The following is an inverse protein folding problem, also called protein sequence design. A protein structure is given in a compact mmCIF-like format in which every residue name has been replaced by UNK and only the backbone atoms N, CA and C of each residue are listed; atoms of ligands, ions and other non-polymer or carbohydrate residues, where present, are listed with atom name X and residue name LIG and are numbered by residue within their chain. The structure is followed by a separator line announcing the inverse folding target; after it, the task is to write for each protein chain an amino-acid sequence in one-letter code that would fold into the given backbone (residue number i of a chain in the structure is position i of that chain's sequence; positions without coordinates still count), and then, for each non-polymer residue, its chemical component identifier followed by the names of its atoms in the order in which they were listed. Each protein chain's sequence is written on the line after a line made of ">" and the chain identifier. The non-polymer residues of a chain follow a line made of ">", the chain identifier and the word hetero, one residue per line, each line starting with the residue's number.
data_IF_344265284957
#
_entry.id   IF_344265284957
#
_cell.length_a   1.000
_cell.length_b   1.000
_cell.length_c   1.000
_cell.angle_alpha   90.00
_cell.angle_beta   90.00
_cell.angle_gamma   90.00
#
_symmetry.space_group_name_H-M   'P 1'
#
loop_
_entity.id
_entity.type
_entity.pdbx_description
1 polymer ?
#
# COMPACT_ATOMS: atom_id res chain seq x y z
N UNK A 1 -8.90 11.24 7.42
CA UNK A 1 -9.53 11.87 5.92
C UNK A 1 -9.64 13.58 6.75
N UNK A 2 -9.58 13.53 8.02
CA UNK A 2 -9.55 15.07 7.92
C UNK A 2 -8.24 16.06 7.47
N UNK A 3 -6.95 15.37 7.85
CA UNK A 3 -5.68 15.89 6.69
C UNK A 3 -6.05 16.16 5.46
N UNK A 4 -6.91 16.01 4.93
CA UNK A 4 -7.12 16.33 3.12
C UNK A 4 -8.16 17.36 3.32
N UNK A 5 -8.95 17.69 4.15
CA UNK A 5 -9.90 18.98 4.04
C UNK A 5 -11.17 18.20 4.05
N UNK A 6 -11.23 16.72 4.04
CA UNK A 6 -12.83 16.18 3.87
C UNK A 6 -13.40 15.68 5.51
N UNK A 7 -14.37 15.11 5.72
CA UNK A 7 -15.37 15.13 6.59
C UNK A 7 -16.39 13.92 6.94
N UNK A 8 -16.08 13.13 7.50
CA UNK A 8 -16.92 11.86 7.54
C UNK A 8 -17.92 11.80 8.93
N UNK A 9 -19.61 12.50 8.59
CA UNK A 9 -19.98 12.09 9.76
C UNK A 9 -20.29 10.47 10.20
N UNK A 10 -20.62 10.80 12.14
CA UNK A 10 -20.87 9.34 11.85
C UNK A 10 -20.26 8.16 11.87
N UNK A 11 -19.39 8.79 11.36
CA UNK A 11 -18.52 7.06 11.14
C UNK A 11 -18.14 6.07 12.43
N UNK A 12 -17.68 6.66 13.22
CA UNK A 12 -17.40 6.24 15.08
C UNK A 12 -18.70 6.06 15.92
N UNK A 13 -19.27 7.34 15.65
CA UNK A 13 -20.16 7.46 17.00
C UNK A 13 -20.90 8.54 16.46
N UNK A 14 -22.22 8.53 17.10
CA UNK A 14 -23.15 9.94 17.16
C UNK A 14 -23.77 9.89 18.60
N UNK A 15 -24.38 10.80 18.61
CA UNK A 15 -25.39 11.46 19.44
C UNK A 15 -26.60 11.23 19.55
N UNK A 16 -27.42 10.64 20.61
CA UNK A 16 -28.33 9.97 20.65
C UNK A 16 -29.64 11.18 21.49
N UNK A 17 -28.58 11.77 22.35
CA UNK A 17 -29.49 12.75 23.00
C UNK A 17 -28.37 14.16 22.94
N UNK A 18 -29.19 15.32 22.80
CA UNK A 18 -28.16 16.65 22.41
C UNK A 18 -28.48 16.76 23.79
N UNK A 19 -29.24 16.92 24.36
CA UNK A 19 -29.52 17.52 25.65
C UNK A 19 -28.42 16.83 27.16
N UNK A 20 -28.73 15.62 26.95
CA UNK A 20 -27.96 14.78 28.13
C UNK A 20 -26.26 14.44 27.41
N UNK A 21 -26.31 14.73 26.00
CA UNK A 21 -24.65 14.10 25.29
C UNK A 21 -24.15 12.85 25.27
N UNK A 22 -25.04 12.41 25.36
CA UNK A 22 -24.52 10.14 25.39
C UNK A 22 -24.76 10.31 24.01
N UNK A 23 -23.59 9.92 23.66
CA UNK A 23 -22.57 9.09 22.70
C UNK A 23 -22.74 7.54 22.31
N UNK A 24 -23.16 7.01 21.77
CA UNK A 24 -23.45 5.83 21.00
C UNK A 24 -22.60 5.60 19.53
N UNK A 25 -21.86 4.31 19.92
CA UNK A 25 -21.03 4.10 18.58
C UNK A 25 -21.77 3.40 17.52
N UNK A 26 -21.69 4.16 16.58
CA UNK A 26 -22.30 3.64 15.22
C UNK A 26 -22.03 2.55 14.49
N UNK A 27 -22.99 1.08 14.84
CA UNK A 27 -22.49 -0.12 14.23
C UNK A 27 -23.22 -0.30 13.03
N UNK A 28 -23.69 0.66 12.34
CA UNK A 28 -24.02 0.34 10.83
C UNK A 28 -25.96 1.33 11.50
N UNK A 29 -25.92 1.60 12.19
CA UNK A 29 -27.54 1.93 13.31
C UNK A 29 -27.86 3.03 12.02
N UNK A 30 -26.62 4.12 11.97
CA UNK A 30 -26.83 5.40 11.07
C UNK A 30 -25.70 4.96 10.09
N UNK A 31 -26.18 5.81 8.41
CA UNK A 31 -25.22 5.63 7.91
C UNK A 31 -24.25 7.20 7.50
N UNK A 32 -23.22 6.77 7.64
CA UNK A 32 -22.25 7.67 7.21
C UNK A 32 -22.05 8.89 6.53
N UNK A 33 -21.45 10.02 6.92
CA UNK A 33 -22.44 10.95 5.50
C UNK A 33 -20.52 11.50 5.43
N UNK A 34 -19.94 11.53 4.04
CA UNK A 34 -18.72 12.42 3.95
C UNK A 34 -19.17 13.44 3.21
N UNK A 35 -18.68 14.42 3.18
CA UNK A 35 -18.21 15.74 3.50
C UNK A 35 -17.37 15.92 2.65
N UNK A 36 -16.31 16.38 1.10
CA UNK A 36 -15.44 16.62 0.73
C UNK A 36 -15.51 18.42 0.81
N UNK A 37 -14.30 18.32 1.27
CA UNK A 37 -13.42 20.04 1.32
C UNK A 37 -14.33 20.96 2.25
N UNK A 38 -14.39 20.31 3.28
CA UNK A 38 -15.16 20.31 4.77
C UNK A 38 -13.92 21.88 5.17
N UNK A 39 -13.33 21.65 5.81
CA UNK A 39 -12.03 22.33 5.64
C UNK A 39 -10.79 22.83 4.56
N UNK A 40 -10.04 23.58 4.85
CA UNK A 40 -8.69 23.76 3.71
C UNK A 40 -7.79 22.47 4.46
N UNK A 41 -7.22 21.65 3.21
CA UNK A 41 -6.28 20.57 3.60
C UNK A 41 -5.25 20.91 4.26
N UNK A 42 -4.49 19.74 5.38
CA UNK A 42 -3.10 19.97 5.42
C UNK A 42 -2.40 20.10 4.87
N UNK A 43 -2.82 18.04 4.29
CA UNK A 43 -1.80 17.66 3.37
C UNK A 43 -2.80 17.19 1.88
N UNK A 44 -2.23 17.77 0.92
CA UNK A 44 -2.57 16.84 -0.60
C UNK A 44 -3.25 15.61 -0.52
N UNK A 45 -4.27 15.59 -1.51
CA UNK A 45 -4.34 14.06 -1.56
C UNK A 45 -3.94 12.78 -1.79
N UNK A 46 -3.07 13.46 -3.01
CA UNK A 46 -1.65 12.23 -3.28
C UNK A 46 -0.96 11.81 -1.91
N UNK A 47 -0.28 13.23 -1.34
CA UNK A 47 0.12 12.41 0.00
C UNK A 47 -0.56 11.55 0.63
N UNK A 48 -1.78 11.72 0.87
CA UNK A 48 -2.24 11.09 2.02
C UNK A 48 -2.85 9.70 1.41
N UNK A 49 -3.05 9.56 0.52
CA UNK A 49 -3.09 8.15 -0.06
C UNK A 49 -1.87 7.59 0.35
N UNK A 50 -0.68 8.17 -0.55
CA UNK A 50 0.75 7.43 -0.44
C UNK A 50 0.84 7.13 0.36
N UNK A 51 0.76 8.31 1.91
CA UNK A 51 1.04 7.49 3.47
C UNK A 51 -0.21 6.45 3.67
N UNK A 52 -1.37 6.40 3.49
CA UNK A 52 -2.41 5.25 3.33
C UNK A 52 -1.57 3.93 3.42
N UNK A 53 -1.25 3.84 1.25
CA UNK A 53 -1.04 2.92 0.80
C UNK A 53 0.16 2.09 1.99
N UNK A 54 1.48 2.98 2.16
CA UNK A 54 2.26 2.34 3.14
C UNK A 54 1.91 1.91 4.36
N UNK A 55 1.11 2.66 4.87
CA UNK A 55 0.39 1.83 6.33
C UNK A 55 -0.37 0.71 6.00
N UNK A 56 -0.94 0.29 4.71
CA UNK A 56 -1.70 -0.54 4.57
C UNK A 56 -0.55 -1.86 4.32
N UNK A 57 0.41 -1.55 3.10
CA UNK A 57 1.93 -2.29 3.21
C UNK A 57 2.34 -2.57 4.15
N UNK A 58 2.72 -1.79 5.27
CA UNK A 58 3.14 -2.31 6.35
C UNK A 58 2.01 -3.00 7.36
N UNK A 59 1.09 -2.47 7.74
CA UNK A 59 -0.13 -3.53 8.19
C UNK A 59 -0.18 -4.95 7.65
N UNK A 60 -0.22 -4.76 6.13
CA UNK A 60 -0.67 -6.78 5.54
C UNK A 60 0.57 -7.33 6.02
N UNK A 61 2.08 -6.99 6.15
CA UNK A 61 3.43 -7.64 6.43
C UNK A 61 2.85 -8.46 7.58
N UNK A 62 2.40 -7.64 8.86
CA UNK A 62 2.24 -8.02 10.17
C UNK A 62 1.43 -9.15 10.13
N UNK A 63 0.52 -8.95 9.60
CA UNK A 63 -0.95 -10.41 9.37
C UNK A 63 -0.27 -11.37 9.76
N UNK A 64 1.06 -11.84 8.33
CA UNK A 64 1.57 -13.16 7.80
C UNK A 64 1.98 -13.28 8.95
N UNK A 65 2.56 -12.84 9.69
CA UNK A 65 3.20 -13.48 11.40
C UNK A 65 2.07 -13.32 12.24
N UNK A 66 0.70 -13.30 12.20
CA UNK A 66 -0.37 -13.36 12.97
C UNK A 66 -1.27 -14.60 12.76
N UNK A 67 -0.53 -15.40 11.79
CA UNK A 67 -1.44 -16.46 11.39
C UNK A 67 -0.69 -17.79 12.05
N UNK A 68 0.51 -17.85 12.94
CA UNK A 68 1.50 -18.57 13.76
C UNK A 68 1.12 -18.77 15.13
N UNK A 69 0.28 -17.62 15.39
CA UNK A 69 -0.47 -17.59 16.90
C UNK A 69 0.23 -17.21 17.66
N UNK A 70 1.63 -16.76 17.84
CA UNK A 70 2.63 -16.50 18.89
C UNK A 70 3.81 -15.26 19.03
N UNK A 71 3.68 -14.71 18.12
CA UNK A 71 4.42 -13.67 17.93
C UNK A 71 3.89 -12.37 18.61
N UNK A 72 5.19 -11.78 20.06
CA UNK A 72 4.15 -10.94 20.91
C UNK A 72 4.57 -9.09 19.91
N UNK A 73 3.38 -8.79 19.95
CA UNK A 73 3.69 -7.07 18.94
C UNK A 73 4.86 -6.44 19.38
N UNK A 74 6.03 -5.96 19.40
CA UNK A 74 6.78 -5.09 19.68
C UNK A 74 8.17 -5.67 20.34
N UNK A 75 8.40 -7.07 20.17
CA UNK A 75 9.81 -7.70 20.09
C UNK A 75 10.54 -7.53 18.78
N UNK A 76 10.11 -7.30 17.96
CA UNK A 76 11.00 -6.74 16.77
C UNK A 76 11.08 -5.22 16.37
N UNK A 77 12.40 -4.98 16.46
CA UNK A 77 12.40 -3.18 16.31
C UNK A 77 12.42 -2.92 14.72
N UNK A 78 11.79 -1.95 14.19
CA UNK A 78 12.18 -1.55 13.12
C UNK A 78 12.90 -0.60 12.63
N UNK A 79 13.92 -0.41 13.39
CA UNK A 79 15.11 0.53 13.58
C UNK A 79 15.70 0.22 12.39
N UNK A 80 16.39 -0.66 12.00
CA UNK A 80 17.06 -1.05 10.79
C UNK A 80 16.16 -1.45 9.77
N UNK A 81 16.42 -0.72 8.50
CA UNK A 81 16.12 -1.31 7.24
C UNK A 81 15.91 -2.24 6.93
N UNK A 82 16.78 -3.37 7.15
CA UNK A 82 16.69 -4.64 6.62
C UNK A 82 15.23 -5.54 7.63
N UNK A 83 15.23 -4.96 8.62
CA UNK A 83 14.03 -6.01 9.67
C UNK A 83 13.16 -6.19 9.44
N UNK A 84 12.66 -4.87 8.26
CA UNK A 84 11.33 -5.21 7.29
C UNK A 84 11.11 -5.36 6.18
N UNK A 85 13.10 -5.03 5.33
CA UNK A 85 13.00 -5.56 3.92
C UNK A 85 13.37 -7.30 3.69
N UNK A 86 14.32 -7.56 4.41
CA UNK A 86 14.89 -9.02 4.58
C UNK A 86 14.12 -10.22 4.95
N UNK A 87 13.83 -10.88 4.13
CA UNK A 87 12.80 -12.13 4.08
C UNK A 87 13.72 -13.41 3.66
N UNK A 88 13.57 -14.79 3.86
CA UNK A 88 13.63 -15.99 3.96
C UNK A 88 12.68 -16.54 2.88
N UNK A 89 13.74 -16.82 1.71
CA UNK A 89 13.59 -17.22 0.06
C UNK A 89 12.59 -18.48 0.47
N UNK A 90 13.01 -19.79 1.33
CA UNK A 90 12.36 -20.97 1.78
C UNK A 90 11.07 -20.47 2.41
N UNK A 91 10.88 -19.82 3.53
CA UNK A 91 9.44 -19.85 4.32
C UNK A 91 8.89 -18.44 4.41
N UNK A 92 9.67 -17.49 3.35
CA UNK A 92 8.65 -16.07 3.38
C UNK A 92 9.12 -15.08 4.70
N UNK A 93 9.58 -15.50 6.30
CA UNK A 93 9.35 -15.04 6.88
C UNK A 93 10.64 -13.65 7.35
N UNK A 94 10.25 -13.12 8.08
CA UNK A 94 11.47 -11.88 7.63
C UNK A 94 12.58 -12.03 8.88
N UNK A 95 13.88 -11.99 8.36
CA UNK A 95 15.21 -11.94 9.22
C UNK A 95 15.01 -11.06 10.57
N UNK A 96 15.48 -11.41 11.18
CA UNK A 96 16.01 -10.86 13.02
C UNK A 96 17.92 -10.60 12.91
N UNK A 97 17.95 -9.25 13.24
CA UNK A 97 18.82 -8.92 13.20
C UNK A 97 19.51 -9.44 14.79
N UNK A 98 21.03 -10.14 14.71
CA UNK A 98 21.18 -10.80 15.42
C UNK A 98 23.17 -10.39 16.28
N UNK A 99 23.25 -10.49 17.53
CA UNK A 99 24.80 -10.17 18.08
C UNK A 99 25.23 -11.85 18.16
N UNK A 100 26.44 -12.15 17.52
CA UNK A 100 27.41 -12.94 18.19
C UNK A 100 28.24 -12.47 18.43
N UNK A 101 28.65 -13.39 19.98
CA UNK A 101 30.36 -13.02 19.96
C UNK A 101 30.71 -14.06 20.32
N UNK A 102 31.82 -14.41 19.91
CA UNK A 102 32.72 -15.03 19.90
C UNK A 102 34.36 -15.16 19.84
N UNK A 103 34.74 -15.55 21.32
CA UNK A 103 36.51 -15.06 21.50
C UNK A 103 36.53 -13.86 21.83
N UNK A 104 35.92 -12.61 22.01
CA UNK A 104 35.90 -11.27 22.30
C UNK A 104 35.63 -10.92 21.61
N UNK A 105 35.23 -11.48 20.20
CA UNK A 105 34.83 -10.31 19.33
C UNK A 105 33.31 -10.59 18.74
N UNK A 106 32.12 -9.29 18.49
CA UNK A 106 31.24 -9.36 18.47
C UNK A 106 31.14 -9.07 16.61
N UNK A 107 30.13 -9.87 16.59
CA UNK A 107 30.13 -9.81 14.98
C UNK A 107 28.20 -9.74 14.71
N UNK A 108 27.49 -8.80 13.99
CA UNK A 108 26.33 -8.65 13.71
C UNK A 108 25.61 -9.89 12.56
N UNK A 109 25.02 -10.20 12.54
CA UNK A 109 24.39 -11.38 11.74
C UNK A 109 22.80 -11.35 11.79
N UNK A 110 22.26 -11.36 10.57
CA UNK A 110 20.83 -11.93 9.73
C UNK A 110 20.59 -12.76 10.24
N UNK A 111 19.04 -13.66 11.06
CA UNK A 111 18.75 -15.02 10.89
C UNK A 111 17.57 -14.80 10.66
N UNK A 112 16.77 -15.64 9.74
CA UNK A 112 15.00 -16.05 9.65
C UNK A 112 14.56 -16.12 11.28
N UNK A 113 13.55 -15.72 11.36
CA UNK A 113 12.95 -15.78 12.89
C UNK A 113 12.40 -17.15 13.00
N UNK A 114 11.74 -17.45 11.85
CA UNK A 114 11.07 -18.90 11.92
C UNK A 114 11.70 -20.11 12.37
N UNK A 115 13.26 -20.10 11.82
CA UNK A 115 14.40 -20.39 12.28
C UNK A 115 15.06 -20.50 13.81
N UNK A 116 14.57 -19.06 14.18
CA UNK A 116 15.41 -18.77 15.59
C UNK A 116 13.96 -19.69 16.70
N UNK A 117 12.70 -19.38 16.21
CA UNK A 117 11.94 -19.64 17.35
C UNK A 117 11.58 -21.00 17.35
N UNK A 118 11.20 -21.72 15.83
CA UNK A 118 10.76 -23.01 15.81
C UNK A 118 11.91 -24.06 15.28
N UNK A 119 13.47 -23.94 15.61
CA UNK A 119 14.24 -24.05 14.84
C UNK A 119 13.93 -24.59 13.43
N UNK A 120 14.57 -26.41 13.08
CA UNK A 120 14.05 -27.03 11.59
C UNK A 120 12.51 -27.14 11.05
N UNK A 121 11.80 -26.89 12.34
CA UNK A 121 10.33 -27.57 12.32
C UNK A 121 9.57 -26.52 10.53
N UNK A 122 10.14 -25.23 10.12
CA UNK A 122 8.77 -24.45 9.17
C UNK A 122 10.13 -24.02 8.30
N UNK A 123 11.61 -23.99 8.51
CA UNK A 123 12.62 -23.89 7.92
C UNK A 123 13.82 -24.42 8.05
N UNK A 124 14.01 -24.84 6.92
CA UNK A 124 15.34 -25.92 6.79
C UNK A 124 16.85 -25.39 6.63
N UNK A 125 16.57 -24.14 5.29
CA UNK A 125 18.41 -24.14 4.29
C UNK A 125 18.13 -22.53 4.57
N UNK A 126 17.92 -22.16 5.97
CA UNK A 126 17.54 -20.44 6.23
C UNK A 126 19.34 -20.27 6.33
N UNK A 127 20.06 -19.35 5.73
CA UNK A 127 21.29 -19.44 6.24
C UNK A 127 21.35 -18.27 6.83
N UNK A 128 22.54 -17.98 7.78
CA UNK A 128 22.93 -16.86 8.73
C UNK A 128 23.70 -16.02 7.44
N UNK A 129 23.37 -14.47 7.73
CA UNK A 129 23.76 -13.99 7.15
C UNK A 129 24.54 -13.03 7.37
N UNK A 130 25.95 -12.03 7.50
CA UNK A 130 26.60 -11.26 8.13
C UNK A 130 26.47 -9.75 7.36
N UNK A 131 25.74 -8.83 8.40
CA UNK A 131 25.52 -7.37 8.32
C UNK A 131 26.49 -6.69 7.17
N UNK A 132 27.37 -6.95 7.26
CA UNK A 132 28.76 -5.94 6.54
C UNK A 132 28.52 -6.51 5.10
N UNK A 133 28.32 -7.71 4.97
CA UNK A 133 28.09 -8.41 3.41
C UNK A 133 26.99 -8.28 3.20
N UNK A 134 25.80 -8.41 3.86
CA UNK A 134 24.58 -8.00 3.59
C UNK A 134 24.18 -6.28 2.57
N UNK A 135 24.92 -5.38 3.49
CA UNK A 135 25.06 -4.04 3.05
C UNK A 135 25.92 -3.87 1.60
N UNK A 136 27.08 -4.28 1.91
CA UNK A 136 27.94 -4.73 0.29
C UNK A 136 27.22 -5.13 -0.52
N UNK A 137 26.55 -6.40 -0.54
CA UNK A 137 25.73 -6.50 -1.84
C UNK A 137 24.60 -5.20 -2.08
N UNK A 138 23.60 -5.37 -1.08
CA UNK A 138 22.98 -4.19 -1.74
C UNK A 138 23.13 -2.54 -2.27
N UNK A 139 24.18 -2.56 -1.68
CA UNK A 139 25.49 -1.45 -2.28
C UNK A 139 25.52 -1.51 -3.74
N UNK A 140 26.07 -2.67 -3.96
CA UNK A 140 26.38 -3.10 -5.30
C UNK A 140 25.14 -3.20 -6.23
N UNK A 141 23.91 -3.59 -5.73
CA UNK A 141 22.38 -3.78 -6.26
C UNK A 141 22.18 -2.27 -6.69
N UNK A 142 21.97 -1.34 -5.64
CA UNK A 142 21.81 0.01 -6.13
C UNK A 142 22.66 1.07 -6.51
N UNK A 143 23.89 0.43 -6.99
CA UNK A 143 24.94 1.27 -8.01
C UNK A 143 24.77 0.65 -9.22
N UNK A 144 24.37 -1.20 -9.42
CA UNK A 144 23.78 -1.40 -10.88
C UNK A 144 22.29 -0.64 -11.25
N UNK A 145 21.47 -0.52 -10.27
CA UNK A 145 20.37 0.05 -10.98
C UNK A 145 20.63 1.61 -11.36
N UNK A 146 21.37 2.25 -10.85
CA UNK A 146 22.12 3.57 -11.37
C UNK A 146 22.64 3.53 -12.42
N UNK A 147 23.50 2.63 -12.52
CA UNK A 147 24.22 2.67 -13.60
C UNK A 147 23.15 2.35 -15.11
N UNK A 148 22.20 1.36 -14.61
CA UNK A 148 21.25 0.81 -15.59
C UNK A 148 20.62 1.79 -16.24
N UNK A 149 19.71 2.75 -15.09
CA UNK A 149 18.67 4.10 -15.06
C UNK A 149 19.37 4.91 -15.42
N UNK A 150 20.96 5.09 -15.92
CA UNK A 150 21.39 6.45 -16.27
C UNK A 150 21.42 6.01 -18.32
N UNK A 151 20.80 7.04 -18.59
CA UNK A 151 20.09 7.02 -20.21
C UNK A 151 18.90 6.02 -20.58
N UNK A 152 18.47 5.03 -19.85
CA UNK A 152 17.50 4.22 -20.01
C UNK A 152 16.00 4.84 -19.31
N UNK A 153 16.29 5.63 -18.22
CA UNK A 153 15.30 6.19 -16.99
C UNK A 153 13.81 6.71 -18.00
N UNK A 154 13.82 7.36 -18.64
CA UNK A 154 12.24 7.86 -19.37
C UNK A 154 12.04 6.95 -20.39
N UNK A 155 12.77 5.83 -20.91
CA UNK A 155 12.15 5.05 -21.84
C UNK A 155 11.04 3.71 -21.00
N UNK A 156 12.52 3.87 -19.71
CA UNK A 156 11.69 2.09 -19.34
C UNK A 156 10.19 2.93 -18.31
N UNK A 157 10.48 3.58 -17.94
CA UNK A 157 8.94 4.90 -17.54
C UNK A 157 7.92 4.78 -18.62
N UNK A 158 8.36 4.72 -19.81
CA UNK A 158 7.21 5.00 -21.11
C UNK A 158 6.75 3.83 -21.37
N UNK A 159 7.38 2.73 -21.25
CA UNK A 159 6.90 1.23 -20.96
C UNK A 159 6.32 0.52 -20.02
N UNK A 160 6.60 1.02 -18.94
CA UNK A 160 5.79 0.90 -18.17
C UNK A 160 4.76 1.38 -17.75
N UNK A 161 4.48 2.75 -18.21
CA UNK A 161 2.94 3.78 -18.70
C UNK A 161 2.20 2.82 -19.87
N UNK A 162 2.68 2.50 -21.02
CA UNK A 162 2.16 2.13 -22.00
C UNK A 162 1.52 0.93 -21.40
N UNK A 163 2.36 -0.27 -20.89
CA UNK A 163 1.83 -1.36 -20.44
C UNK A 163 0.72 -1.12 -19.44
N UNK A 164 0.60 -0.59 -18.72
CA UNK A 164 -0.27 -0.25 -17.53
C UNK A 164 -1.81 0.33 -19.00
N UNK A 165 -1.69 0.98 -19.30
CA UNK A 165 -2.79 1.49 -20.40
C UNK A 165 -3.46 0.90 -20.64
N UNK A 166 -2.30 -0.49 -21.68
CA UNK A 166 -3.34 -1.03 -22.40
C UNK A 166 -4.39 -2.56 -21.36
N UNK A 167 -3.29 -2.65 -20.23
CA UNK A 167 -4.52 -3.84 -18.81
C UNK A 167 -5.48 -2.90 -19.08
N UNK A 168 -6.04 -1.89 -19.35
CA UNK A 168 -7.08 -0.46 -18.27
C UNK A 168 -7.95 -0.41 -19.13
N UNK A 169 -7.71 -1.02 -20.79
CA UNK A 169 -9.29 -1.11 -22.15
C UNK A 169 -10.20 -1.63 -21.99
N UNK A 170 -10.35 -2.08 -21.01
CA UNK A 170 -11.65 -3.07 -20.68
C UNK A 170 -12.77 -2.50 -19.12
N UNK A 171 -11.93 -1.34 -19.02
CA UNK A 171 -12.85 -0.77 -17.68
C UNK A 171 -13.94 -0.42 -18.07
N UNK A 172 -15.51 -0.29 -17.46
CA UNK A 172 -16.30 0.39 -17.92
C UNK A 172 -16.25 1.98 -17.68
N UNK A 173 -16.55 2.48 -18.58
CA UNK A 173 -16.17 4.15 -18.74
C UNK A 173 -17.01 5.23 -18.22
N UNK A 174 -16.36 6.02 -16.93
CA UNK A 174 -16.91 6.78 -15.99
C UNK A 174 -18.23 7.50 -16.75
N UNK A 175 -18.09 8.06 -17.73
CA UNK A 175 -18.61 8.89 -18.54
C UNK A 175 -20.42 8.54 -18.90
N UNK A 176 -20.14 7.09 -18.92
CA UNK A 176 -21.35 6.05 -19.22
C UNK A 176 -22.41 5.98 -17.96
N UNK A 177 -21.40 5.76 -16.58
CA UNK A 177 -22.16 5.46 -15.17
C UNK A 177 -22.55 7.23 -14.33
N UNK A 178 -22.42 8.09 -15.28
CA UNK A 178 -22.51 9.78 -14.94
C UNK A 178 -23.49 9.91 -15.45
N UNK A 179 -23.86 9.37 -16.72
CA UNK A 179 -25.21 10.11 -17.88
C UNK A 179 -26.26 8.74 -17.12
N UNK A 180 -26.09 7.26 -16.84
CA UNK A 180 -27.12 6.44 -16.12
C UNK A 180 -27.19 7.26 -14.92
N UNK A 181 -26.74 7.75 -13.52
CA UNK A 181 -27.08 8.55 -12.61
C UNK A 181 -27.92 9.44 -12.69
N UNK A 182 -27.27 10.45 -13.94
CA UNK A 182 -28.65 11.71 -13.84
C UNK A 182 -29.99 11.08 -14.70
N UNK A 183 -29.66 9.90 -15.69
CA UNK A 183 -30.74 9.40 -16.04
C UNK A 183 -31.61 8.88 -14.82
N UNK A 184 -31.29 8.23 -13.69
CA UNK A 184 -31.74 7.60 -12.76
C UNK A 184 -32.46 9.00 -11.88
N UNK A 185 -31.30 10.15 -11.67
CA UNK A 185 -32.73 11.09 -10.78
C UNK A 185 -33.34 12.01 -11.57
N UNK A 186 -33.32 12.01 -12.77
CA UNK A 186 -34.60 12.60 -13.51
C UNK A 186 -35.63 11.48 -13.09
N UNK A 187 -35.52 10.68 -13.49
CA UNK A 187 -36.72 9.31 -12.94
C UNK A 187 -37.30 9.01 -11.94
N UNK A 188 -36.48 9.76 -10.98
CA UNK A 188 -36.92 9.81 -9.49
C UNK A 188 -37.47 10.60 -9.05
N UNK A 189 -37.24 12.41 -9.91
CA UNK A 189 -37.70 13.56 -9.66
C UNK A 189 -39.35 12.78 -10.02
N UNK A 190 -39.65 12.44 -11.39
CA UNK A 190 -40.79 12.12 -11.74
C UNK A 190 -41.97 11.10 -10.98
N UNK A 191 -41.19 10.03 -10.31
CA UNK A 191 -41.86 8.58 -10.16
C UNK A 191 -42.19 9.92 -8.47
N UNK A 192 -41.38 11.26 -7.91
CA UNK A 192 -42.02 11.50 -6.58
C UNK A 192 -42.75 12.05 -7.01
N UNK A 193 -43.17 13.11 -7.66
CA UNK A 193 -44.50 13.58 -7.92
C UNK A 193 -45.85 13.00 -8.26
N UNK A 194 -45.31 11.45 -8.60
CA UNK A 194 -46.66 10.20 -9.17
C UNK A 194 -47.10 9.88 -7.45
N UNK A 195 -45.66 10.16 -6.72
CA UNK A 195 -46.15 9.28 -5.26
C UNK A 195 -46.96 10.25 -4.74
N UNK A 196 -46.59 11.31 -5.02
CA UNK A 196 -47.58 12.61 -4.03
C UNK A 196 -48.64 12.86 -4.48
N UNK A 197 -48.74 12.12 -5.56
CA UNK A 197 -50.57 12.28 -5.81
C UNK A 197 -51.23 10.70 -5.61
N UNK A 198 -50.56 10.21 -5.06
CA UNK A 198 -50.91 8.48 -4.75
C UNK A 198 -50.08 7.92 -3.78
N UNK A 199 -50.18 8.50 -2.44
CA UNK A 199 -49.70 8.29 -1.21
C UNK A 199 -49.75 6.90 -1.14
N UNK A 200 -50.85 5.95 -1.81
CA UNK A 200 -51.09 4.41 -1.08
C UNK A 200 -50.61 3.46 -2.16
N UNK A 201 -49.66 3.91 -2.93
CA UNK A 201 -49.51 2.97 -4.44
C UNK A 201 -48.12 2.17 -3.92
N UNK A 202 -48.22 1.06 -3.42
CA UNK A 202 -46.83 0.53 -3.04
C UNK A 202 -46.14 -0.04 -3.90
N UNK A 203 -46.71 -0.43 -5.78
CA UNK A 203 -45.45 -0.26 -6.44
C UNK A 203 -44.58 0.84 -6.72
N UNK A 204 -45.25 2.64 -6.90
CA UNK A 204 -44.57 3.34 -6.87
C UNK A 204 -43.15 3.53 -5.87
N UNK A 205 -43.48 3.31 -4.36
CA UNK A 205 -42.40 2.99 -3.42
C UNK A 205 -41.52 2.07 -3.69
N UNK A 206 -41.88 0.82 -4.30
CA UNK A 206 -40.85 -0.27 -4.45
C UNK A 206 -39.90 0.21 -5.81
N UNK A 207 -40.39 0.95 -6.95
CA UNK A 207 -39.89 1.10 -7.76
C UNK A 207 -38.92 2.19 -7.41
N UNK A 208 -39.33 3.46 -6.64
CA UNK A 208 -38.20 4.38 -5.92
C UNK A 208 -37.03 3.48 -5.15
N UNK A 209 -37.53 2.52 -4.60
CA UNK A 209 -36.76 1.88 -3.21
C UNK A 209 -35.05 1.40 -4.46
N UNK A 210 -35.86 0.66 -5.68
CA UNK A 210 -35.27 0.58 -6.79
C UNK A 210 -34.21 1.14 -7.29
N UNK A 211 -34.71 2.22 -7.61
CA UNK A 211 -33.78 3.29 -8.44
C UNK A 211 -32.75 3.90 -7.37
N UNK A 212 -33.06 3.83 -5.79
CA UNK A 212 -32.37 4.39 -5.04
C UNK A 212 -30.83 3.52 -4.91
N UNK A 213 -31.28 2.38 -4.95
CA UNK A 213 -30.31 1.24 -5.01
C UNK A 213 -29.63 1.27 -5.62
N UNK A 214 -29.92 1.01 -7.19
CA UNK A 214 -29.39 1.22 -8.63
C UNK A 214 -28.59 2.51 -8.81
N UNK A 215 -28.75 3.87 -8.12
CA UNK A 215 -28.17 4.87 -7.66
C UNK A 215 -26.91 4.72 -6.35
N UNK A 216 -27.10 4.29 -6.06
CA UNK A 216 -26.33 3.79 -4.87
C UNK A 216 -25.11 2.62 -5.08
N UNK A 217 -24.91 2.17 -6.21
CA UNK A 217 -24.65 0.93 -7.03
C UNK A 217 -23.64 1.34 -7.87
N UNK A 218 -24.11 2.45 -8.28
CA UNK A 218 -23.65 3.44 -9.04
C UNK A 218 -22.62 4.39 -9.07
N UNK A 219 -23.07 4.91 -7.54
CA UNK A 219 -21.62 5.47 -6.65
C UNK A 219 -20.80 4.82 -6.34
N UNK A 220 -21.03 3.68 -5.72
CA UNK A 220 -19.87 3.00 -5.11
C UNK A 220 -18.77 2.62 -6.59
N UNK A 221 -19.45 2.21 -7.75
CA UNK A 221 -18.68 2.27 -8.75
C UNK A 221 -17.51 3.19 -9.02
N UNK A 222 -18.51 4.57 -8.95
CA UNK A 222 -17.53 5.81 -9.61
C UNK A 222 -16.93 5.88 -8.27
N UNK A 223 -16.95 5.81 -7.23
CA UNK A 223 -15.79 6.11 -6.07
C UNK A 223 -15.02 4.75 -6.31
N UNK A 224 -14.65 3.89 -6.32
CA UNK A 224 -13.98 2.61 -6.55
C UNK A 224 -12.96 3.22 -7.59
N UNK A 225 -13.33 3.69 -9.03
CA UNK A 225 -12.70 3.81 -10.07
C UNK A 225 -12.00 4.94 -9.97
N UNK A 226 -12.71 6.30 -9.11
CA UNK A 226 -11.59 7.23 -8.84
C UNK A 226 -10.90 7.48 -7.71
N UNK A 227 -11.02 6.16 -6.90
CA UNK A 227 -10.02 5.91 -5.80
C UNK A 227 -8.52 5.25 -6.66
N UNK A 228 -8.85 4.32 -7.68
CA UNK A 228 -7.75 3.55 -8.58
C UNK A 228 -6.98 4.56 -9.53
N UNK A 229 -7.64 5.52 -9.78
CA UNK A 229 -7.39 6.41 -10.84
C UNK A 229 -6.42 7.96 -9.85
N UNK A 230 -6.70 8.02 -8.58
CA UNK A 230 -5.92 8.75 -7.25
C UNK A 230 -4.57 7.77 -6.95
N UNK A 231 -4.84 6.59 -6.83
CA UNK A 231 -3.57 5.51 -6.46
C UNK A 231 -2.80 5.46 -7.70
N UNK A 232 -3.06 5.14 -9.24
CA UNK A 232 -2.23 5.47 -10.32
C UNK A 232 -1.59 6.97 -10.17
N UNK A 233 -1.95 7.96 -10.17
CA UNK A 233 -1.60 9.21 -10.24
C UNK A 233 -0.11 9.04 -8.94
N UNK A 234 -0.61 8.71 -7.94
CA UNK A 234 -0.12 8.58 -6.79
C UNK A 234 1.27 7.65 -7.37
N UNK A 235 1.14 6.63 -7.41
CA UNK A 235 2.86 5.55 -8.24
C UNK A 235 2.92 5.81 -9.80
N UNK A 236 2.44 6.76 -10.30
CA UNK A 236 3.62 7.49 -11.45
C UNK A 236 3.89 8.51 -11.18
N UNK A 237 3.65 9.63 -9.73
CA UNK A 237 4.35 10.31 -9.45
C UNK A 237 5.18 9.84 -8.91
N UNK A 238 5.45 8.73 -8.15
CA UNK A 238 6.56 8.10 -7.57
C UNK A 238 7.89 7.32 -8.79
N UNK A 239 7.14 7.17 -9.23
CA UNK A 239 7.71 6.65 -10.91
C UNK A 239 8.86 7.83 -11.18
N UNK A 240 8.50 8.83 -11.39
CA UNK A 240 8.84 9.75 -12.04
C UNK A 240 10.17 9.99 -10.92
N UNK A 241 9.39 10.73 -9.57
CA UNK A 241 10.65 10.45 -8.37
C UNK A 241 11.86 9.80 -8.33
N UNK A 242 11.46 8.65 -8.61
CA UNK A 242 12.89 7.60 -8.87
C UNK A 242 13.71 7.83 -10.24
N UNK A 243 12.93 8.24 -11.05
CA UNK A 243 13.72 8.29 -12.35
C UNK A 243 14.62 9.61 -12.14
N UNK A 244 13.80 10.96 -11.81
CA UNK A 244 14.94 11.94 -11.62
C UNK A 244 16.23 11.82 -10.63
N UNK A 245 15.66 10.74 -9.52
CA UNK A 245 16.55 10.97 -8.64
C UNK A 245 17.84 9.65 -9.32
N UNK A 246 17.56 8.87 -10.15
CA UNK A 246 18.49 7.88 -10.96
C UNK A 246 19.24 8.92 -12.03
N UNK A 247 18.59 9.72 -12.83
CA UNK A 247 19.43 10.50 -13.46
C UNK A 247 20.11 11.98 -13.08
N UNK A 248 19.59 11.89 -11.54
CA UNK A 248 20.39 13.38 -10.85
C UNK A 248 22.01 12.59 -10.49
N UNK A 249 21.66 10.94 -9.95
CA UNK A 249 22.95 10.21 -9.98
C UNK A 249 24.57 10.26 -10.71
N UNK A 250 24.99 11.34 -10.30
CA UNK A 250 26.47 11.02 -11.66
C UNK A 250 27.42 10.34 -10.71
N UNK A 251 27.55 9.51 -9.73
CA UNK A 251 28.51 9.24 -9.20
C UNK A 251 28.00 7.52 -8.29
N UNK A 252 28.50 6.54 -7.84
CA UNK A 252 28.19 5.92 -7.61
C UNK A 252 28.10 5.56 -5.80
N UNK A 253 27.30 5.07 -4.91
CA UNK A 253 27.81 5.38 -3.42
C UNK A 253 28.65 4.36 -3.47
N UNK A 254 29.38 4.65 -2.32
CA UNK A 254 30.54 4.29 -1.48
C UNK A 254 30.46 3.60 -0.61
N UNK A 255 29.31 3.88 0.41
CA UNK A 255 28.55 3.22 1.56
C UNK A 255 27.18 3.26 1.22
N UNK A 256 26.68 1.96 2.59
CA UNK A 256 25.26 1.56 2.80
C UNK A 256 24.34 2.53 3.44
N UNK A 257 23.32 2.93 3.04
CA UNK A 257 22.49 3.76 3.62
C UNK A 257 20.85 3.30 4.00
N UNK A 258 20.63 3.24 5.20
CA UNK A 258 19.44 2.65 5.87
C UNK A 258 18.19 3.66 4.76
N UNK A 259 18.32 4.80 4.37
CA UNK A 259 17.26 5.89 4.26
C UNK A 259 17.30 5.30 3.01
N UNK A 260 17.89 5.17 1.78
CA UNK A 260 18.61 5.21 0.33
C UNK A 260 17.46 3.70 0.42
N UNK A 261 17.90 2.58 1.13
CA UNK A 261 17.29 1.48 1.31
C UNK A 261 15.79 1.09 0.99
N UNK A 262 15.34 1.90 2.36
CA UNK A 262 14.12 2.11 2.84
C UNK A 262 13.18 2.79 1.17
N UNK A 263 14.08 3.66 0.89
CA UNK A 263 12.79 4.40 -0.41
C UNK A 263 12.88 3.47 -1.16
N UNK A 264 13.67 3.22 -1.74
CA UNK A 264 14.02 1.96 -2.93
C UNK A 264 13.82 0.94 -3.04
N UNK A 265 13.93 0.26 -2.06
CA UNK A 265 14.12 -1.23 -2.04
C UNK A 265 12.65 -1.78 -1.34
N UNK A 266 11.90 -2.50 -1.98
CA UNK A 266 10.44 -3.15 -1.67
C UNK A 266 11.19 -4.17 -1.10
N UNK A 267 11.88 -5.20 -1.35
CA UNK A 267 11.74 -6.23 -0.63
C UNK A 267 13.02 -7.09 -1.08
N UNK A 268 14.38 -7.50 -0.21
CA UNK A 268 15.43 -8.45 -0.12
C UNK A 268 15.19 -10.05 0.39
N UNK A 269 15.46 -10.90 -0.84
CA UNK A 269 15.33 -12.18 -0.90
C UNK A 269 16.45 -13.09 -0.25
N UNK A 270 16.71 -13.46 0.68
CA UNK A 270 17.90 -14.40 0.64
C UNK A 270 17.50 -15.63 -0.19
N UNK A 271 18.04 -16.20 -1.33
CA UNK A 271 18.13 -17.33 -2.36
C UNK A 271 18.42 -18.31 -1.45
N UNK A 272 19.68 -18.06 -1.33
CA UNK A 272 20.83 -18.95 -0.51
C UNK A 272 22.13 -18.18 0.29
N UNK A 273 23.28 -19.04 0.88
CA UNK A 273 24.36 -18.52 1.68
C UNK A 273 25.11 -17.09 1.04
N UNK A 274 24.95 -17.30 -0.59
CA UNK A 274 25.80 -16.51 -1.50
C UNK A 274 25.45 -15.55 -2.03
N UNK A 275 23.71 -15.66 -2.34
CA UNK A 275 22.62 -14.68 -3.05
C UNK A 275 21.92 -14.42 -2.47
N UNK A 276 21.36 -12.70 -2.77
CA UNK A 276 20.32 -12.39 -2.36
C UNK A 276 19.55 -11.92 -3.54
N UNK A 277 18.46 -11.56 -3.48
CA UNK A 277 17.42 -10.89 -4.74
C UNK A 277 16.55 -10.08 -4.30
N UNK A 278 17.30 -8.63 -5.00
CA UNK A 278 16.69 -7.54 -4.80
C UNK A 278 15.45 -7.16 -5.26
N UNK A 279 14.51 -6.51 -4.54
CA UNK A 279 13.48 -6.20 -5.38
C UNK A 279 13.45 -4.70 -5.35
N UNK A 280 13.13 -3.81 -6.21
CA UNK A 280 13.03 -2.49 -5.89
C UNK A 280 11.32 -1.82 -6.65
N UNK A 281 11.21 -0.89 -5.52
CA UNK A 281 10.16 0.01 -5.50
C UNK A 281 9.65 0.54 -6.96
N UNK A 282 8.61 0.28 -7.48
CA UNK A 282 7.91 1.42 -8.68
C UNK A 282 8.88 1.09 -9.97
N UNK A 283 9.63 -0.05 -10.08
CA UNK A 283 9.78 -1.27 -11.23
C UNK A 283 9.89 -2.73 -10.84
N UNK A 284 9.64 -3.33 -11.60
CA UNK A 284 9.48 -4.61 -11.79
C UNK A 284 11.12 -5.14 -12.46
N UNK A 285 12.03 -4.82 -11.57
CA UNK A 285 13.12 -4.93 -11.94
C UNK A 285 13.50 -5.59 -9.99
N UNK A 286 14.42 -6.80 -10.47
CA UNK A 286 15.02 -7.79 -9.17
C UNK A 286 16.04 -8.04 -10.07
N UNK A 287 16.99 -7.40 -9.05
CA UNK A 287 18.78 -7.96 -9.51
C UNK A 287 19.18 -9.21 -8.24
N UNK A 288 19.68 -10.38 -8.92
CA UNK A 288 20.44 -11.13 -7.90
C UNK A 288 21.98 -10.90 -7.53
N UNK A 289 22.51 -10.87 -6.50
CA UNK A 289 23.56 -10.49 -6.31
C UNK A 289 24.16 -11.47 -5.32
N UNK A 290 25.10 -11.77 -5.75
CA UNK A 290 26.32 -12.66 -4.99
C UNK A 290 27.24 -11.76 -3.42
N UNK A 291 26.70 -12.63 -2.27
CA UNK A 291 27.71 -12.39 -1.08
C UNK A 291 28.84 -12.62 -1.19
N UNK A 292 29.83 -11.80 -1.65
CA UNK A 292 31.48 -12.41 -1.52
C UNK A 292 31.57 -12.83 -0.23
N UNK A 293 32.67 -13.82 -0.37
CA UNK A 293 33.10 -14.72 1.33
C UNK A 293 33.99 -13.97 2.28
#
# INVERSE_FOLDING_TARGET
>A
MNCIGDWVITQKTYTTDCIRKTVKKNQGDRPMVYVERNHPAIVSKAIFYQVREEMARRGSKRKVMQKTGKTEQGKYSSKYALSELLVCGECGTPYKRCTWARNGKKRIVWRCISRLEFGTKYCHDSPTMDEDKLHQAILEGINELIQAGRGVGDELLDFACIVQQSINADGIDPLTLRSRLDALTAQQAELLDKVLEDMDNTKLTDQLKAIAEEKQAILEQLGAIQQDEEQRAGQEARRRELAEWLNQQRTEFTEYDDTITRKYVERITVVDAETVRIKFRYIEVEIDRAIRK
#
